data_IF_860542141027
#
_entry.id   IF_860542141027
#
_cell.length_a   1.000
_cell.length_b   1.000
_cell.length_c   1.000
_cell.angle_alpha   90.00
_cell.angle_beta   90.00
_cell.angle_gamma   90.00
#
_symmetry.space_group_name_H-M   'P 1'
#
loop_
_entity.id
_entity.type
_entity.pdbx_description
1 polymer ?
#
# COMPACT_ATOMS: atom_id res chain seq x y z
N UNK A 1 27.80 -21.09 2.25
CA UNK A 1 26.60 -20.69 2.09
C UNK A 1 26.23 -19.11 1.58
N UNK A 2 26.16 -18.90 0.43
CA UNK A 2 25.57 -17.19 0.01
C UNK A 2 24.45 -17.78 -0.55
N UNK A 3 23.50 -17.12 -0.13
CA UNK A 3 21.85 -17.30 -0.26
C UNK A 3 22.02 -15.58 -0.86
N UNK A 4 21.62 -15.67 -2.37
CA UNK A 4 21.20 -14.06 -3.04
C UNK A 4 19.80 -13.85 -2.68
N UNK A 5 20.10 -12.27 -2.13
CA UNK A 5 18.72 -11.62 -1.47
C UNK A 5 17.42 -12.16 -2.65
N UNK A 6 16.42 -12.69 -1.86
CA UNK A 6 15.11 -12.97 -2.63
C UNK A 6 15.04 -11.14 -3.15
N UNK A 7 14.67 -11.00 -4.45
CA UNK A 7 14.33 -9.68 -5.06
C UNK A 7 12.96 -9.72 -4.57
N UNK A 8 12.35 -9.01 -3.39
CA UNK A 8 10.90 -8.78 -3.70
C UNK A 8 10.19 -7.71 -4.39
N UNK A 9 9.33 -7.83 -5.35
CA UNK A 9 9.16 -6.54 -6.00
C UNK A 9 7.76 -5.84 -4.73
N UNK A 10 8.03 -4.71 -5.01
CA UNK A 10 7.04 -3.30 -4.19
C UNK A 10 6.33 -3.12 -5.28
N UNK A 11 5.59 -1.79 -4.81
CA UNK A 11 4.83 -0.92 -5.45
C UNK A 11 5.44 0.49 -5.61
N UNK A 12 5.72 0.84 -7.23
CA UNK A 12 6.61 1.68 -7.64
C UNK A 12 6.29 2.89 -7.56
N UNK A 13 4.84 3.56 -7.69
CA UNK A 13 4.03 4.66 -7.16
C UNK A 13 2.93 4.57 -6.02
N UNK A 14 2.51 5.50 -5.53
CA UNK A 14 1.33 5.64 -4.30
C UNK A 14 0.48 5.68 -5.48
N UNK A 15 -1.12 4.62 -5.35
CA UNK A 15 -2.27 4.64 -5.72
C UNK A 15 -3.31 4.19 -5.21
N UNK A 16 -4.01 4.99 -5.83
CA UNK A 16 -6.15 4.77 -5.06
C UNK A 16 -6.63 3.77 -5.98
N UNK A 17 -7.67 3.70 -5.43
CA UNK A 17 -8.63 2.47 -6.70
C UNK A 17 -10.18 2.81 -5.87
N UNK A 18 -11.02 2.86 -6.54
CA UNK A 18 -12.41 2.97 -6.14
C UNK A 18 -13.04 2.11 -7.30
N UNK A 19 -14.13 1.30 -6.47
CA UNK A 19 -14.89 0.34 -6.52
C UNK A 19 -16.31 0.53 -6.22
N UNK A 20 -17.17 0.93 -6.96
CA UNK A 20 -18.64 0.67 -6.37
C UNK A 20 -19.30 -0.45 -6.86
N UNK A 21 -19.73 -0.54 -5.61
CA UNK A 21 -21.03 -2.26 -6.01
C UNK A 21 -22.10 -1.68 -5.11
N UNK A 22 -23.24 -1.55 -6.29
CA UNK A 22 -25.06 -1.53 -5.53
C UNK A 22 -24.67 -0.72 -4.50
N UNK A 23 -24.46 0.79 -4.63
CA UNK A 23 -24.78 1.71 -3.49
C UNK A 23 -23.63 1.88 -2.34
N UNK A 24 -22.47 0.93 -2.52
CA UNK A 24 -21.52 1.24 -1.60
C UNK A 24 -19.85 1.55 -2.38
N UNK A 25 -19.57 2.18 -1.87
CA UNK A 25 -18.11 2.88 -2.03
C UNK A 25 -17.17 1.99 -1.71
N UNK A 26 -16.13 1.64 -2.35
CA UNK A 26 -14.84 1.15 -1.50
C UNK A 26 -13.81 1.75 -1.86
N UNK A 27 -13.08 2.54 -1.34
CA UNK A 27 -11.67 2.80 -1.43
C UNK A 27 -10.29 2.33 -1.15
N UNK A 28 -9.57 1.98 -1.68
CA UNK A 28 -8.70 1.08 -1.44
C UNK A 28 -7.56 2.35 -1.96
N UNK A 29 -6.86 2.99 -0.77
CA UNK A 29 -5.28 4.26 -1.13
C UNK A 29 -4.42 3.06 -0.77
N UNK A 30 -3.47 2.83 -1.24
CA UNK A 30 -2.69 2.25 -1.35
C UNK A 30 -0.46 2.77 -1.46
N UNK A 31 -0.09 2.99 -0.74
CA UNK A 31 0.93 3.27 -0.75
C UNK A 31 2.00 3.00 -0.06
N UNK A 32 3.73 2.79 -0.67
CA UNK A 32 4.48 2.40 -0.15
C UNK A 32 5.15 2.86 1.45
N UNK A 33 5.54 2.19 2.29
CA UNK A 33 5.93 2.42 3.41
C UNK A 33 7.41 1.48 3.70
N UNK A 34 8.12 1.93 4.30
CA UNK A 34 9.84 1.24 4.53
C UNK A 34 9.67 1.32 6.39
N UNK A 35 8.55 1.65 7.07
CA UNK A 35 8.52 2.26 8.53
C UNK A 35 7.22 1.40 9.04
N UNK A 36 6.73 1.67 9.79
CA UNK A 36 5.64 1.06 10.80
C UNK A 36 4.73 2.54 11.41
N UNK A 37 5.83 3.53 11.80
CA UNK A 37 5.32 4.47 12.03
C UNK A 37 4.41 5.50 10.51
N UNK A 38 5.62 5.35 9.46
CA UNK A 38 5.31 5.83 7.98
C UNK A 38 3.48 5.04 7.74
N UNK A 39 2.96 3.46 7.93
CA UNK A 39 2.30 3.43 7.61
C UNK A 39 0.95 4.12 8.47
N UNK A 40 1.16 4.04 10.00
CA UNK A 40 0.42 4.54 10.92
C UNK A 40 0.31 5.94 10.82
N UNK A 41 1.17 6.78 9.87
CA UNK A 41 0.54 8.33 9.27
C UNK A 41 -0.22 8.44 8.12
N UNK A 42 -0.56 7.34 7.29
CA UNK A 42 -1.32 7.46 5.97
C UNK A 42 -2.58 6.57 6.51
N UNK A 43 -2.73 5.96 7.68
CA UNK A 43 -3.81 5.30 8.13
C UNK A 43 -4.79 6.89 8.98
N UNK A 44 -3.74 7.46 9.32
CA UNK A 44 -4.81 8.82 10.38
C UNK A 44 -5.02 10.24 9.48
N UNK A 45 -4.16 10.22 7.86
CA UNK A 45 -4.48 11.05 7.58
C UNK A 45 -5.45 10.79 6.21
N UNK A 46 -6.43 9.67 6.22
CA UNK A 46 -7.24 9.55 5.29
C UNK A 46 -9.10 10.09 5.96
#
# INVERSE_FOLDING_TARGET
MTEKPEKYLTIKENGTHELVIKKSRFICSMARTNTVEEAEILLKNN
#
